data_IF_438242251986
#
_entry.id   IF_438242251986
#
_cell.length_a   1.000
_cell.length_b   1.000
_cell.length_c   1.000
_cell.angle_alpha   90.00
_cell.angle_beta   90.00
_cell.angle_gamma   90.00
#
_symmetry.space_group_name_H-M   'P 1'
#
loop_
_entity.id
_entity.type
_entity.pdbx_description
1 polymer ?
#
# COMPACT_ATOMS: atom_id res chain seq x y z
N UNK A 1 -45.22 -38.63 -12.60
CA UNK A 1 -45.50 -37.29 -12.47
C UNK A 1 -44.95 -36.15 -11.18
N UNK A 2 -45.84 -36.83 -9.95
CA UNK A 2 -45.56 -36.00 -8.96
C UNK A 2 -44.00 -36.45 -8.05
N UNK A 3 -43.37 -37.50 -8.27
CA UNK A 3 -42.06 -37.48 -8.13
C UNK A 3 -41.04 -36.34 -8.69
N UNK A 4 -41.02 -36.35 -10.49
CA UNK A 4 -40.63 -35.66 -10.91
C UNK A 4 -41.25 -33.81 -11.10
N UNK A 5 -42.10 -33.67 -10.43
CA UNK A 5 -42.32 -32.36 -9.89
C UNK A 5 -41.44 -31.82 -8.59
N UNK A 6 -41.98 -32.32 -7.49
CA UNK A 6 -41.17 -32.59 -6.08
C UNK A 6 -39.31 -32.26 -6.35
N UNK A 7 -39.16 -33.39 -7.30
CA UNK A 7 -37.62 -32.93 -7.39
C UNK A 7 -37.49 -31.55 -8.48
N UNK A 8 -37.83 -31.34 -9.34
CA UNK A 8 -38.00 -30.04 -9.68
C UNK A 8 -37.84 -29.02 -8.88
N UNK A 9 -38.69 -28.87 -8.07
CA UNK A 9 -39.02 -27.68 -7.49
C UNK A 9 -38.03 -28.00 -6.15
N UNK A 10 -37.31 -28.69 -5.43
CA UNK A 10 -36.03 -29.42 -5.07
C UNK A 10 -34.53 -28.57 -4.93
N UNK A 11 -34.54 -28.94 -6.60
CA UNK A 11 -33.49 -28.28 -7.42
C UNK A 11 -33.32 -26.99 -7.73
N UNK A 12 -35.05 -26.52 -7.91
CA UNK A 12 -35.22 -24.50 -8.00
C UNK A 12 -34.82 -23.47 -6.40
N UNK A 13 -35.27 -24.66 -5.82
CA UNK A 13 -35.42 -24.24 -4.15
C UNK A 13 -33.66 -23.76 -4.01
N UNK A 14 -33.19 -24.48 -4.34
CA UNK A 14 -31.84 -24.93 -3.76
C UNK A 14 -30.92 -23.89 -4.47
N UNK A 15 -31.36 -24.15 -6.06
CA UNK A 15 -30.49 -23.05 -6.95
C UNK A 15 -30.59 -21.03 -6.44
N UNK A 16 -32.14 -20.95 -6.08
CA UNK A 16 -32.48 -19.39 -5.99
C UNK A 16 -32.21 -19.39 -4.02
N UNK A 17 -31.66 -20.18 -3.17
CA UNK A 17 -31.09 -20.20 -1.66
C UNK A 17 -29.15 -19.67 -2.48
N UNK A 18 -28.87 -20.76 -3.27
CA UNK A 18 -27.37 -19.90 -3.31
C UNK A 18 -27.20 -18.59 -4.55
N UNK A 19 -27.97 -18.61 -5.00
CA UNK A 19 -28.19 -17.05 -5.74
C UNK A 19 -28.29 -16.33 -4.91
N UNK A 20 -28.82 -16.46 -3.90
CA UNK A 20 -29.66 -15.41 -2.67
C UNK A 20 -28.23 -15.30 -2.13
N UNK A 21 -27.60 -16.10 -1.16
CA UNK A 21 -26.28 -15.86 -0.75
C UNK A 21 -25.13 -15.11 -1.34
N UNK A 22 -25.22 -15.76 -2.79
CA UNK A 22 -23.68 -15.19 -3.54
C UNK A 22 -24.49 -13.62 -4.06
N UNK A 23 -25.74 -13.06 -4.12
CA UNK A 23 -25.59 -12.00 -4.07
C UNK A 23 -25.73 -10.61 -3.11
N UNK A 24 -26.48 -11.40 -1.82
CA UNK A 24 -26.10 -10.99 -0.50
C UNK A 24 -24.68 -10.70 -0.01
N UNK A 25 -23.52 -11.59 -0.71
CA UNK A 25 -22.20 -11.79 -0.53
C UNK A 25 -21.68 -10.64 -1.49
N UNK A 26 -22.03 -10.67 -2.61
CA UNK A 26 -21.72 -9.25 -3.28
C UNK A 26 -22.01 -8.46 -3.00
N UNK A 27 -23.07 -8.04 -2.50
CA UNK A 27 -23.73 -6.80 -2.08
C UNK A 27 -22.45 -6.10 -0.72
N UNK A 28 -22.13 -7.18 0.14
CA UNK A 28 -21.20 -6.67 1.12
C UNK A 28 -20.38 -6.09 0.78
N UNK A 29 -19.50 -6.83 -0.11
CA UNK A 29 -18.22 -6.76 -1.05
C UNK A 29 -18.36 -5.61 -1.47
N UNK A 30 -19.47 -4.72 -2.25
CA UNK A 30 -18.86 -3.50 -2.97
C UNK A 30 -18.49 -2.22 -2.18
N UNK A 31 -17.64 -1.58 -3.01
CA UNK A 31 -17.26 -0.73 -2.88
C UNK A 31 -15.51 -0.37 -2.34
N UNK A 32 -15.10 0.58 -1.84
CA UNK A 32 -13.44 0.50 -2.10
C UNK A 32 -13.45 -0.24 -0.22
N UNK A 33 -13.04 -1.31 -0.33
CA UNK A 33 -13.13 -2.33 1.28
C UNK A 33 -11.59 -2.13 1.23
N UNK A 34 -10.90 -2.09 2.43
CA UNK A 34 -9.70 -2.72 3.01
C UNK A 34 -9.69 -4.33 2.97
N UNK A 35 -8.85 -5.40 2.73
CA UNK A 35 -8.93 -6.34 2.64
C UNK A 35 -9.13 -7.19 3.73
N UNK A 36 -8.88 -6.54 4.78
CA UNK A 36 -10.15 -7.09 6.15
C UNK A 36 -11.09 -7.17 6.65
N UNK A 37 -11.43 -5.63 5.98
CA UNK A 37 -13.12 -5.57 5.90
C UNK A 37 -13.85 -6.31 4.66
N UNK A 38 -13.18 -6.86 4.12
CA UNK A 38 -13.64 -7.90 2.95
C UNK A 38 -13.82 -9.04 3.61
N UNK A 39 -12.90 -9.54 4.53
CA UNK A 39 -12.78 -10.48 5.05
C UNK A 39 -13.93 -10.96 6.26
N UNK A 40 -13.65 -9.37 7.09
CA UNK A 40 -15.26 -9.37 8.41
C UNK A 40 -16.34 -9.74 7.71
N UNK A 41 -16.72 -8.59 6.72
CA UNK A 41 -18.25 -8.66 6.19
C UNK A 41 -18.39 -10.15 5.62
N UNK A 42 -17.50 -10.71 4.94
CA UNK A 42 -17.58 -12.47 4.08
C UNK A 42 -17.97 -13.20 5.35
N UNK A 43 -17.05 -13.20 6.21
CA UNK A 43 -17.09 -14.28 7.60
C UNK A 43 -18.63 -14.26 7.93
N UNK A 44 -18.63 -12.59 8.69
CA UNK A 44 -20.23 -12.37 9.20
C UNK A 44 -21.70 -12.50 8.62
N UNK A 45 -21.25 -12.35 7.17
CA UNK A 45 -22.10 -12.75 6.38
C UNK A 45 -22.64 -14.31 6.07
N UNK A 46 -21.26 -15.06 5.69
CA UNK A 46 -21.76 -16.37 6.05
C UNK A 46 -22.04 -16.98 7.13
N UNK A 47 -21.49 -16.78 8.35
CA UNK A 47 -22.40 -16.93 9.42
C UNK A 47 -23.26 -16.82 9.75
N UNK A 48 -24.10 -15.55 9.41
CA UNK A 48 -25.42 -15.37 9.50
C UNK A 48 -25.97 -16.24 8.67
N UNK A 49 -26.33 -16.40 7.45
CA UNK A 49 -26.47 -17.09 6.44
C UNK A 49 -26.54 -18.34 6.72
N UNK A 50 -25.19 -19.21 7.00
CA UNK A 50 -25.16 -20.76 7.52
C UNK A 50 -25.79 -21.04 8.97
N UNK A 51 -26.11 -20.03 9.93
CA UNK A 51 -25.97 -20.20 11.38
C UNK A 51 -24.87 -20.65 12.19
N UNK A 52 -23.87 -20.21 11.50
CA UNK A 52 -22.82 -20.37 12.47
C UNK A 52 -22.25 -19.71 13.64
N UNK A 53 -22.47 -20.08 14.89
CA UNK A 53 -22.25 -19.29 15.91
C UNK A 53 -20.46 -18.69 15.61
N UNK A 54 -19.52 -19.13 15.22
CA UNK A 54 -18.14 -18.56 14.92
C UNK A 54 -17.67 -18.94 13.69
N UNK A 55 -17.00 -17.70 12.81
CA UNK A 55 -16.08 -17.57 11.83
C UNK A 55 -15.16 -17.18 12.06
N UNK A 56 -13.96 -17.97 11.38
CA UNK A 56 -12.43 -17.23 10.97
C UNK A 56 -12.39 -17.32 9.25
N UNK A 57 -11.40 -16.73 9.04
CA UNK A 57 -10.86 -16.11 7.51
C UNK A 57 -9.46 -16.05 7.19
N UNK A 58 -8.62 -16.99 6.78
CA UNK A 58 -7.10 -16.76 6.69
C UNK A 58 -6.87 -16.91 5.31
N UNK A 59 -5.72 -15.61 4.92
CA UNK A 59 -5.58 -15.37 3.90
C UNK A 59 -3.74 -15.95 3.41
N UNK A 60 -3.47 -16.75 2.30
CA UNK A 60 -2.19 -17.24 2.62
C UNK A 60 -0.84 -15.44 2.04
N UNK A 61 0.05 -15.63 3.45
CA UNK A 61 0.95 -14.58 2.94
C UNK A 61 2.15 -14.98 1.82
N UNK A 62 2.90 -14.09 1.64
CA UNK A 62 4.14 -14.49 0.39
C UNK A 62 5.11 -15.72 1.40
N UNK A 63 5.07 -15.35 2.71
CA UNK A 63 6.30 -15.63 3.99
C UNK A 63 5.35 -17.24 3.94
N UNK A 64 4.06 -17.80 3.55
CA UNK A 64 3.60 -19.21 3.81
C UNK A 64 2.97 -19.31 4.86
N UNK A 65 2.39 -18.21 5.71
CA UNK A 65 1.73 -18.44 6.80
C UNK A 65 0.63 -17.70 6.48
N UNK A 66 0.05 -18.27 7.34
CA UNK A 66 -1.97 -18.08 7.15
C UNK A 66 -2.56 -17.21 8.51
N UNK A 67 -1.74 -15.42 8.18
CA UNK A 67 -2.58 -14.76 9.23
C UNK A 67 -4.12 -14.49 9.03
N UNK A 68 -4.78 -14.40 10.89
CA UNK A 68 -6.25 -14.03 10.66
C UNK A 68 -6.20 -12.79 10.03
N UNK A 69 -7.62 -12.97 8.83
CA UNK A 69 -7.85 -11.40 8.15
C UNK A 69 -9.02 -11.23 8.12
N UNK A 70 -9.92 -12.44 9.06
CA UNK A 70 -11.31 -11.67 8.98
C UNK A 70 -11.85 -12.86 10.42
N UNK A 71 -12.76 -12.36 11.34
CA UNK A 71 -13.42 -12.93 12.03
C UNK A 71 -14.82 -12.72 12.83
N UNK A 72 -15.88 -13.98 12.95
CA UNK A 72 -17.18 -13.44 13.68
C UNK A 72 -17.03 -14.39 14.87
N UNK A 73 -17.34 -13.34 15.70
CA UNK A 73 -17.75 -13.91 17.18
C UNK A 73 -16.37 -14.53 17.49
N UNK A 74 -14.99 -14.59 17.28
CA UNK A 74 -13.83 -15.48 17.64
C UNK A 74 -13.26 -14.51 19.03
N UNK A 75 -13.26 -14.97 20.20
CA UNK A 75 -12.21 -14.53 21.22
C UNK A 75 -10.60 -14.36 20.74
N UNK A 76 -9.97 -13.54 20.93
CA UNK A 76 -8.64 -13.36 20.23
C UNK A 76 -7.58 -13.79 21.43
N UNK A 77 -8.07 -14.64 22.80
CA UNK A 77 -7.04 -15.58 23.30
C UNK A 77 -6.46 -16.85 23.28
N UNK A 78 -6.97 -17.29 21.70
CA UNK A 78 -6.69 -18.78 21.85
C UNK A 78 -5.89 -19.05 21.00
N UNK A 79 -4.42 -17.87 20.53
CA UNK A 79 -3.38 -18.75 19.70
C UNK A 79 -4.01 -18.42 17.76
N UNK A 80 -4.88 -18.35 17.60
CA UNK A 80 -5.46 -18.42 16.73
C UNK A 80 -5.12 -17.46 15.73
N UNK A 81 -4.09 -16.95 16.27
CA UNK A 81 -3.98 -15.52 14.97
C UNK A 81 -2.56 -15.72 13.81
N UNK A 82 -2.37 -17.01 13.83
CA UNK A 82 -1.73 -17.52 12.59
C UNK A 82 -1.35 -18.96 12.45
N UNK A 83 -1.31 -19.72 11.03
CA UNK A 83 -0.76 -21.07 10.98
C UNK A 83 0.31 -21.06 10.23
N UNK A 84 0.65 -22.37 9.80
CA UNK A 84 1.64 -22.18 8.44
C UNK A 84 1.18 -23.59 7.63
N UNK A 85 1.28 -23.27 6.71
CA UNK A 85 0.85 -24.49 5.75
C UNK A 85 1.24 -25.75 5.98
N UNK A 86 0.49 -26.47 6.48
CA UNK A 86 -0.06 -28.07 6.86
C UNK A 86 0.49 -27.80 8.58
N UNK A 87 -0.06 -26.70 9.12
CA UNK A 87 -0.32 -26.19 10.62
C UNK A 87 -1.59 -26.79 10.75
N UNK A 88 -2.27 -27.97 11.87
CA UNK A 88 -3.60 -27.86 12.46
C UNK A 88 -4.56 -28.34 10.93
N UNK A 89 -6.12 -27.89 10.98
CA UNK A 89 -7.02 -27.75 10.49
C UNK A 89 -6.83 -26.78 9.55
N UNK A 90 -6.53 -25.36 10.01
CA UNK A 90 -6.28 -24.68 9.04
C UNK A 90 -5.27 -24.55 8.20
N UNK A 91 -4.23 -24.89 7.91
CA UNK A 91 -2.69 -25.50 7.37
C UNK A 91 -3.39 -26.24 6.67
N UNK A 92 -3.97 -27.20 6.63
CA UNK A 92 -3.76 -28.55 5.93
C UNK A 92 -5.01 -28.31 5.14
N UNK A 93 -6.04 -27.53 5.71
CA UNK A 93 -7.14 -27.33 4.17
C UNK A 93 -6.21 -26.13 3.50
N UNK A 94 -5.48 -25.21 4.08
CA UNK A 94 -4.81 -24.49 2.84
C UNK A 94 -3.85 -25.30 1.64
N UNK A 95 -3.35 -26.39 2.31
CA UNK A 95 -2.60 -27.25 1.26
C UNK A 95 -3.63 -28.01 0.30
N UNK A 96 -4.80 -28.49 0.47
CA UNK A 96 -5.39 -29.04 0.00
C UNK A 96 -6.61 -28.10 -0.63
N UNK A 97 -6.91 -28.95 -2.37
CA UNK A 97 -7.77 -28.04 -3.40
C UNK A 97 -9.43 -27.79 -3.14
N UNK A 98 -9.78 -29.14 -2.21
CA UNK A 98 -11.01 -29.44 -1.50
C UNK A 98 -11.47 -29.17 0.04
N UNK A 99 -12.88 -28.56 0.01
CA UNK A 99 -13.29 -27.98 1.15
C UNK A 99 -13.30 -29.51 1.91
N UNK A 100 -12.30 -28.86 3.32
CA UNK A 100 -12.39 -29.77 4.26
C UNK A 100 -13.57 -29.33 5.18
N UNK A 101 -14.42 -30.92 5.43
CA UNK A 101 -15.49 -30.93 7.05
C UNK A 101 -15.17 -31.42 7.98
N UNK A 102 -15.17 -31.04 9.11
CA UNK A 102 -14.71 -32.60 10.06
C UNK A 102 -15.95 -31.68 11.58
N UNK A 103 -16.34 -33.21 11.47
CA UNK A 103 -17.32 -33.52 12.90
C UNK A 103 -18.52 -32.69 12.13
N UNK A 104 -19.53 -33.01 11.56
CA UNK A 104 -20.67 -32.03 10.98
C UNK A 104 -22.20 -31.93 12.07
N UNK A 105 -21.69 -30.60 12.25
CA UNK A 105 -23.29 -30.18 12.42
C UNK A 105 -22.90 -28.47 11.86
N UNK A 106 -23.80 -27.86 11.73
CA UNK A 106 -25.36 -28.64 10.42
C UNK A 106 -24.49 -28.10 8.99
N UNK A 107 -23.35 -28.63 9.01
CA UNK A 107 -22.78 -29.01 7.55
C UNK A 107 -23.24 -29.95 6.37
N UNK A 108 -24.51 -28.88 5.39
CA UNK A 108 -25.05 -30.11 4.46
C UNK A 108 -24.28 -30.16 2.97
N UNK A 109 -24.91 -31.06 2.40
CA UNK A 109 -24.32 -30.33 0.95
C UNK A 109 -24.44 -28.94 0.41
N UNK A 110 -25.76 -28.51 0.64
CA UNK A 110 -25.78 -27.20 0.47
C UNK A 110 -24.72 -25.97 1.03
N UNK A 111 -24.50 -25.87 2.17
CA UNK A 111 -23.31 -25.13 3.05
C UNK A 111 -22.10 -25.27 2.34
N UNK A 112 -21.47 -26.86 1.77
CA UNK A 112 -20.29 -27.10 1.11
C UNK A 112 -20.67 -26.69 -0.43
N UNK A 113 -21.21 -26.51 -1.05
CA UNK A 113 -21.93 -25.74 -2.05
C UNK A 113 -21.69 -24.23 -2.16
N UNK A 114 -22.33 -24.10 -1.32
CA UNK A 114 -22.43 -22.36 -1.20
C UNK A 114 -21.01 -22.13 -0.96
N UNK A 115 -20.29 -22.52 0.29
CA UNK A 115 -19.19 -22.07 0.36
C UNK A 115 -17.63 -22.47 -0.83
N UNK A 116 -18.15 -23.34 -1.73
CA UNK A 116 -17.19 -23.25 -2.72
C UNK A 116 -18.04 -22.30 -3.80
N UNK A 117 -19.20 -22.12 -4.18
CA UNK A 117 -19.20 -20.91 -4.47
C UNK A 117 -18.62 -19.47 -4.89
N UNK A 118 -18.79 -19.35 -3.39
CA UNK A 118 -18.36 -17.79 -2.87
C UNK A 118 -16.63 -18.03 -2.38
N UNK A 119 -16.40 -18.99 -2.48
CA UNK A 119 -15.00 -18.84 -2.75
C UNK A 119 -14.22 -18.22 -3.27
N UNK A 120 -14.61 -18.40 -5.01
CA UNK A 120 -14.04 -17.54 -5.97
C UNK A 120 -14.49 -16.40 -6.31
N UNK A 121 -15.35 -15.65 -6.14
CA UNK A 121 -15.90 -14.13 -5.52
C UNK A 121 -15.10 -13.54 -4.60
N UNK A 122 -14.93 -14.74 -3.31
CA UNK A 122 -14.23 -13.96 -2.18
C UNK A 122 -12.64 -13.95 -2.45
N UNK A 123 -11.80 -14.81 -3.53
CA UNK A 123 -10.59 -14.50 -3.44
C UNK A 123 -10.33 -13.55 -4.21
N UNK A 124 -11.50 -13.61 -5.31
CA UNK A 124 -11.31 -12.51 -6.33
C UNK A 124 -11.60 -11.03 -5.62
N UNK A 125 -12.09 -10.62 -4.66
CA UNK A 125 -13.03 -9.96 -3.63
C UNK A 125 -11.51 -9.03 -2.80
N UNK A 126 -10.95 -10.08 -2.35
CA UNK A 126 -9.28 -9.93 -1.58
C UNK A 126 -8.22 -9.89 -2.30
N UNK A 127 -7.56 -10.16 -3.13
CA UNK A 127 -7.09 -10.10 -4.38
C UNK A 127 -6.96 -8.36 -4.85
N UNK A 128 -8.56 -8.19 -5.19
CA UNK A 128 -8.79 -6.22 -5.56
C UNK A 128 -8.33 -5.87 -4.32
N UNK A 129 -9.05 -6.34 -3.17
CA UNK A 129 -8.72 -5.50 -2.06
C UNK A 129 -7.23 -4.94 -2.14
N UNK A 130 -6.64 -6.51 -1.88
CA UNK A 130 -5.16 -6.23 -1.27
C UNK A 130 -4.06 -5.42 -2.74
N UNK A 131 -4.50 -5.65 -3.99
CA UNK A 131 -3.49 -4.89 -4.98
C UNK A 131 -3.79 -3.19 -4.88
N UNK A 132 -4.70 -3.00 -4.54
CA UNK A 132 -5.40 -1.44 -4.29
C UNK A 132 -5.00 -1.14 -2.98
N UNK A 133 -4.50 -1.80 -1.72
CA UNK A 133 -4.15 -1.24 -0.27
C UNK A 133 -2.56 -1.31 -0.94
N UNK A 134 -1.89 -2.27 -1.66
CA UNK A 134 -0.47 -2.06 -2.59
C UNK A 134 -0.24 -1.01 -3.31
N UNK A 135 -1.23 -0.83 -4.31
CA UNK A 135 -1.01 0.27 -4.97
C UNK A 135 -1.19 1.63 -3.94
N UNK A 136 -2.29 2.10 -3.13
CA UNK A 136 -2.12 3.22 -2.22
C UNK A 136 -1.07 3.65 -1.32
N UNK A 137 -0.63 2.50 -0.98
CA UNK A 137 0.86 2.51 -0.38
C UNK A 137 1.97 3.32 -1.04
N UNK A 138 2.29 2.69 -2.38
CA UNK A 138 3.03 2.97 -3.39
C UNK A 138 3.35 4.61 -3.88
N UNK A 139 1.97 4.71 -4.15
CA UNK A 139 1.22 6.20 -4.74
C UNK A 139 1.95 7.36 -3.72
N UNK A 140 1.14 6.79 -1.79
CA UNK A 140 1.83 7.55 -0.79
C UNK A 140 3.61 7.94 -0.25
N UNK A 141 4.17 6.48 -0.94
CA UNK A 141 5.65 6.67 -0.80
C UNK A 141 6.15 7.73 -2.02
N UNK A 142 5.86 7.47 -3.36
CA UNK A 142 6.25 7.83 -4.64
C UNK A 142 5.90 9.73 -3.83
N UNK A 143 4.46 9.97 -3.60
CA UNK A 143 4.34 11.10 -3.42
C UNK A 143 5.27 11.80 -2.59
N UNK A 144 5.77 11.61 -1.39
CA UNK A 144 6.37 11.89 -0.55
C UNK A 144 7.84 12.15 -1.38
N UNK A 145 8.59 11.21 -2.04
CA UNK A 145 9.91 11.22 -2.19
C UNK A 145 9.65 12.40 -3.53
N UNK A 146 8.82 12.66 -4.24
CA UNK A 146 8.58 13.65 -5.32
C UNK A 146 8.54 14.83 -4.75
N UNK A 147 7.87 15.28 -2.84
CA UNK A 147 7.95 16.41 -2.13
C UNK A 147 9.07 16.31 -1.62
N UNK A 148 9.78 15.70 -0.96
CA UNK A 148 10.87 15.93 -0.77
C UNK A 148 12.10 16.09 -1.76
N UNK A 149 12.66 15.75 -2.61
CA UNK A 149 13.03 16.26 -3.64
C UNK A 149 13.19 17.31 -4.12
N UNK A 150 11.85 18.14 -4.45
CA UNK A 150 11.47 19.17 -4.58
C UNK A 150 11.55 20.67 -3.47
N UNK A 151 11.48 19.91 -2.53
CA UNK A 151 12.05 20.75 -0.87
C UNK A 151 13.80 21.13 -1.10
N UNK A 152 14.31 19.63 -1.32
CA UNK A 152 15.87 19.88 -1.55
C UNK A 152 16.10 20.57 -2.73
N UNK A 153 15.78 20.35 -3.70
CA UNK A 153 15.87 21.40 -4.90
C UNK A 153 15.70 22.51 -4.59
N UNK A 154 14.58 23.11 -4.42
CA UNK A 154 14.13 24.47 -3.68
C UNK A 154 15.22 25.06 -2.58
N UNK A 155 15.77 24.51 -1.34
CA UNK A 155 16.95 24.76 -0.64
C UNK A 155 17.79 24.89 -1.71
N UNK A 156 18.33 24.26 -2.11
CA UNK A 156 19.83 23.88 -2.82
C UNK A 156 19.67 25.36 -4.22
N UNK A 157 18.53 25.58 -4.90
CA UNK A 157 18.28 26.55 -5.45
C UNK A 157 18.47 27.72 -4.62
N UNK A 158 17.72 28.34 -3.24
CA UNK A 158 17.88 29.62 -2.66
C UNK A 158 19.65 29.63 -1.87
N UNK A 159 19.79 28.37 -1.66
CA UNK A 159 21.66 28.46 -0.96
C UNK A 159 22.24 29.16 -2.45
N UNK A 160 22.45 28.79 -3.32
CA UNK A 160 23.48 28.65 -4.66
C UNK A 160 23.21 30.40 -4.93
N UNK A 161 21.90 30.88 -4.66
CA UNK A 161 21.40 32.07 -5.03
C UNK A 161 22.44 33.14 -3.82
N UNK A 162 21.96 32.43 -2.71
CA UNK A 162 21.99 33.77 -1.69
C UNK A 162 23.23 33.52 -1.85
N UNK A 163 24.04 32.53 -1.43
CA UNK A 163 25.78 32.50 -1.63
C UNK A 163 26.21 33.24 -2.61
N UNK A 164 25.57 33.20 -4.16
CA UNK A 164 26.22 34.23 -5.16
C UNK A 164 26.24 35.21 -4.66
N UNK A 165 24.98 35.83 -4.61
CA UNK A 165 24.71 37.35 -4.55
C UNK A 165 25.17 37.80 -2.66
N UNK A 166 26.03 36.95 -2.03
CA UNK A 166 26.49 37.26 -0.84
C UNK A 166 28.27 37.17 -1.29
N UNK A 167 28.80 36.98 -2.14
CA UNK A 167 30.18 36.52 -2.74
C UNK A 167 29.92 38.05 -3.80
N UNK A 168 29.59 38.20 -4.56
CA UNK A 168 29.37 38.79 -5.32
C UNK A 168 29.62 40.60 -4.61
N UNK A 169 28.82 41.19 -3.54
CA UNK A 169 29.35 42.30 -2.76
C UNK A 169 30.76 42.61 -2.70
N UNK A 170 31.48 41.75 -1.72
CA UNK A 170 32.29 42.06 -1.21
C UNK A 170 33.87 41.46 -2.57
N UNK A 171 33.65 40.74 -3.34
CA UNK A 171 34.27 40.66 -4.16
C UNK A 171 34.06 41.92 -5.21
N UNK A 172 32.95 42.90 -5.54
CA UNK A 172 33.17 43.59 -6.49
C UNK A 172 33.79 45.18 -5.66
N UNK A 173 33.26 45.11 -4.48
CA UNK A 173 33.96 46.27 -3.69
C UNK A 173 35.47 45.61 -3.34
N UNK A 174 36.53 44.45 -2.93
CA UNK A 174 37.66 44.13 -3.42
C UNK A 174 38.29 44.83 -5.22
N UNK A 175 37.46 44.36 -6.22
CA UNK A 175 38.32 44.82 -7.08
C UNK A 175 38.14 46.29 -7.93
N UNK A 176 36.89 46.63 -7.23
CA UNK A 176 36.60 48.13 -7.37
C UNK A 176 37.65 48.94 -7.02
N UNK A 177 38.31 48.88 -5.60
CA UNK A 177 39.73 49.50 -4.93
C UNK A 177 40.78 48.75 -5.42
N UNK A 178 40.95 47.51 -6.01
CA UNK A 178 42.05 47.11 -6.36
C UNK A 178 42.31 48.01 -7.80
N UNK A 179 41.11 47.90 -8.48
CA UNK A 179 41.24 49.12 -10.00
C UNK A 179 41.69 50.67 -9.59
N UNK A 180 40.91 51.04 -8.94
CA UNK A 180 41.61 52.27 -7.99
C UNK A 180 42.86 52.83 -7.76
N UNK A 181 43.52 51.57 -6.81
CA UNK A 181 44.83 51.41 -6.87
C UNK A 181 45.63 51.15 -8.09
N UNK A 182 45.37 50.75 -8.68
CA UNK A 182 46.03 49.94 -10.17
C UNK A 182 45.81 51.49 -11.43
N UNK A 183 45.28 52.40 -11.31
CA UNK A 183 45.11 53.26 -12.20
C UNK A 183 45.54 54.47 -11.70
N UNK A 184 46.11 54.72 -10.37
CA UNK A 184 47.05 55.25 -9.63
C UNK A 184 46.22 56.59 -9.16
N UNK A 185 44.59 56.23 -9.49
CA UNK A 185 43.67 57.61 -8.66
C UNK A 185 44.11 57.66 -6.63
N UNK A 186 44.23 56.69 -6.46
CA UNK A 186 44.84 56.68 -5.32
C UNK A 186 46.24 57.28 -4.50
N UNK A 187 47.57 57.13 -5.24
CA UNK A 187 48.89 57.72 -5.21
C UNK A 187 49.70 56.53 -5.92
N UNK A 188 51.03 56.82 -6.26
CA UNK A 188 52.01 56.06 -7.21
C UNK A 188 52.47 55.05 -6.22
N UNK A 189 52.24 53.70 -7.05
CA UNK A 189 52.15 52.19 -6.95
C UNK A 189 53.93 51.83 -7.20
N UNK A 190 54.68 51.26 -6.39
CA UNK A 190 55.61 50.58 -7.00
C UNK A 190 55.24 49.28 -8.01
N UNK A 191 56.54 48.93 -8.67
CA UNK A 191 56.31 48.05 -9.87
C UNK A 191 55.37 46.83 -9.81
N UNK A 192 56.30 46.14 -8.25
CA UNK A 192 55.64 44.74 -7.89
C UNK A 192 53.94 45.31 -7.33
N UNK A 193 54.25 45.93 -6.67
CA UNK A 193 52.03 46.29 -6.28
C UNK A 193 51.60 46.59 -7.57
N UNK A 194 51.91 47.30 -8.81
CA UNK A 194 51.27 47.77 -10.22
C UNK A 194 50.79 45.82 -10.38
N UNK A 195 52.19 44.88 -10.44
CA UNK A 195 51.89 43.35 -10.64
C UNK A 195 50.90 42.67 -10.39
N UNK A 196 50.94 42.77 -8.97
CA UNK A 196 50.33 42.33 -7.91
C UNK A 196 48.89 42.41 -8.11
N UNK A 197 48.42 44.27 -8.32
CA UNK A 197 47.07 44.11 -8.26
C UNK A 197 46.83 43.98 -10.12
N UNK A 198 47.08 44.10 -10.46
CA UNK A 198 47.06 43.34 -12.42
C UNK A 198 46.53 42.01 -12.12
N UNK A 199 47.39 40.91 -11.22
CA UNK A 199 47.08 39.72 -11.30
C UNK A 199 45.39 39.61 -10.57
N UNK A 200 45.74 39.91 -10.21
CA UNK A 200 44.13 40.14 -8.95
C UNK A 200 43.04 40.28 -9.88
N UNK A 201 43.29 41.92 -10.43
CA UNK A 201 42.07 42.12 -11.64
C UNK A 201 41.66 41.19 -12.37
N UNK A 202 43.03 40.61 -13.14
CA UNK A 202 42.98 39.82 -14.30
C UNK A 202 41.81 38.43 -14.11
N UNK A 203 42.76 38.10 -12.74
CA UNK A 203 41.84 36.63 -12.21
C UNK A 203 39.98 36.79 -11.56
N UNK A 204 39.69 38.33 -10.78
CA UNK A 204 38.89 38.45 -10.26
C UNK A 204 37.75 38.71 -11.75
N UNK A 205 37.71 39.05 -13.29
CA UNK A 205 37.06 39.03 -14.12
C UNK A 205 36.98 37.97 -15.05
N UNK A 206 37.46 36.69 -14.54
CA UNK A 206 36.80 35.47 -15.18
C UNK A 206 36.42 34.64 -13.83
N UNK A 207 35.51 35.10 -12.94
CA UNK A 207 34.86 34.67 -11.70
C UNK A 207 33.28 34.98 -11.91
#
# INVERSE_FOLDING_TARGET
>A
MAVSLQRLESERRRVDWLKTAQSALSEQLRGELEPRQVAERAVSMLCRYLECPVGALYSLDADGALPLLGKHALSSSEGLQSFRLGEGLVGQAALQTEIMVVDAPPWNAAATELLGSVRETLAIALEVARSRAELRALLAKTQRQAEELTRAGAYKSQFLANMSHELRTPLNAILGFTQLLHEGEVGPLTEQQSEFLGNVLTSGRHL
#
